data_IF_750936302417
#
_entry.id   IF_750936302417
#
_cell.length_a   1.000
_cell.length_b   1.000
_cell.length_c   1.000
_cell.angle_alpha   90.00
_cell.angle_beta   90.00
_cell.angle_gamma   90.00
#
_symmetry.space_group_name_H-M   'P 1'
#
loop_
_entity.id
_entity.type
_entity.pdbx_description
1 polymer ?
#
# COMPACT_ATOMS: atom_id res chain seq x y z
N UNK A 1 -37.14 70.03 18.37
CA UNK A 1 -37.08 69.75 19.53
C UNK A 1 -36.42 68.66 19.72
N UNK A 2 -35.62 68.27 20.24
CA UNK A 2 -34.88 68.98 21.80
C UNK A 2 -33.30 68.58 21.68
N UNK A 3 -32.21 69.52 21.42
CA UNK A 3 -30.72 69.05 21.62
C UNK A 3 -30.90 68.98 23.50
N UNK A 4 -29.91 68.14 23.62
CA UNK A 4 -29.53 68.13 25.20
C UNK A 4 -27.86 67.45 25.12
N UNK A 5 -26.65 68.09 25.40
CA UNK A 5 -25.60 68.11 25.89
C UNK A 5 -25.65 67.81 27.04
N UNK A 6 -24.99 67.24 27.85
CA UNK A 6 -24.39 66.76 29.27
C UNK A 6 -22.96 66.65 29.35
N UNK A 7 -22.19 66.67 29.98
CA UNK A 7 -20.38 67.45 30.24
C UNK A 7 -20.76 66.37 32.00
N UNK A 8 -20.07 65.73 32.09
CA UNK A 8 -19.41 65.04 33.32
C UNK A 8 -18.10 64.17 33.45
N UNK A 9 -17.17 64.69 33.42
CA UNK A 9 -15.95 64.82 33.82
C UNK A 9 -15.91 64.10 35.67
N UNK A 10 -15.16 63.34 36.09
CA UNK A 10 -14.78 63.06 37.04
C UNK A 10 -13.60 62.18 37.47
N UNK A 11 -12.50 62.61 38.34
CA UNK A 11 -10.98 62.86 37.95
C UNK A 11 -10.67 61.56 39.08
N UNK A 12 -9.24 61.18 38.49
CA UNK A 12 -8.70 59.94 39.49
C UNK A 12 -7.43 59.97 38.90
N UNK A 13 -6.20 60.67 39.16
CA UNK A 13 -4.67 60.63 38.71
C UNK A 13 -4.51 59.19 39.22
N UNK A 14 -4.22 58.25 39.12
CA UNK A 14 -2.75 57.10 39.49
C UNK A 14 -1.75 56.65 38.17
N UNK A 15 -0.67 57.14 38.57
CA UNK A 15 0.57 56.86 37.94
C UNK A 15 0.86 55.80 37.03
N UNK A 16 1.80 55.51 36.18
CA UNK A 16 2.59 55.04 35.37
C UNK A 16 2.63 53.95 35.82
N UNK A 17 2.82 52.79 34.64
CA UNK A 17 4.01 51.98 34.58
C UNK A 17 3.20 51.17 33.09
N UNK A 18 4.81 51.56 32.41
CA UNK A 18 5.14 50.71 30.92
C UNK A 18 5.53 49.41 31.29
N UNK A 19 3.92 48.35 30.84
CA UNK A 19 4.62 47.21 30.60
C UNK A 19 4.39 46.65 29.50
N UNK A 20 5.57 46.53 28.47
CA UNK A 20 5.27 46.11 27.16
C UNK A 20 4.77 43.97 27.72
N UNK A 21 3.58 44.21 26.66
CA UNK A 21 3.61 42.95 26.68
C UNK A 21 4.09 42.67 25.62
N UNK A 22 5.30 41.34 25.98
CA UNK A 22 5.55 40.31 24.73
C UNK A 22 4.70 39.45 24.28
N UNK A 23 3.71 39.43 23.39
CA UNK A 23 3.22 38.72 22.57
C UNK A 23 4.23 36.86 22.10
N UNK A 24 4.46 36.39 23.11
CA UNK A 24 4.51 34.83 22.69
C UNK A 24 3.87 34.48 21.94
N UNK A 25 4.29 34.57 20.18
CA UNK A 25 3.80 33.85 19.57
C UNK A 25 3.83 32.03 19.72
N UNK A 26 2.96 31.75 20.20
CA UNK A 26 3.16 29.89 20.63
C UNK A 26 2.44 30.10 18.82
N UNK A 27 3.42 29.50 18.29
CA UNK A 27 3.32 28.48 16.65
C UNK A 27 2.82 27.49 17.45
N UNK A 28 0.98 27.18 17.16
CA UNK A 28 0.87 26.01 17.73
C UNK A 28 1.10 25.00 16.10
N UNK A 29 2.22 24.23 16.74
CA UNK A 29 2.86 23.28 15.56
C UNK A 29 1.60 21.99 15.65
N UNK A 30 0.69 22.53 14.75
CA UNK A 30 -0.15 20.86 14.57
C UNK A 30 0.75 19.92 14.29
N UNK A 31 0.65 18.70 15.02
CA UNK A 31 1.53 17.63 14.40
C UNK A 31 0.15 17.71 12.64
N UNK A 32 1.92 17.46 12.07
CA UNK A 32 1.23 17.21 10.96
C UNK A 32 0.91 15.68 11.22
N UNK A 33 -0.23 15.42 11.17
CA UNK A 33 -0.73 14.14 10.50
C UNK A 33 -0.70 13.88 9.50
N UNK A 34 -0.30 12.69 8.93
CA UNK A 34 -0.38 11.68 7.76
C UNK A 34 -1.90 12.12 7.16
N UNK A 35 -1.76 12.75 6.08
CA UNK A 35 -3.21 12.95 5.65
C UNK A 35 -3.27 11.67 4.87
N UNK A 36 -4.22 10.92 5.47
CA UNK A 36 -5.18 9.74 4.46
C UNK A 36 -5.81 10.38 3.01
N UNK A 37 -5.41 9.88 2.13
CA UNK A 37 -5.91 10.27 0.95
C UNK A 37 -6.97 9.92 0.55
N UNK A 38 -6.68 8.24 0.91
CA UNK A 38 -8.20 7.32 0.84
C UNK A 38 -7.55 6.20 1.30
N UNK A 39 -9.06 5.15 1.23
CA UNK A 39 -9.16 3.57 1.97
C UNK A 39 -10.31 3.22 1.18
N UNK A 40 -10.14 1.80 1.70
CA UNK A 40 -11.54 1.26 1.11
C UNK A 40 -11.54 -0.54 1.46
N UNK A 41 -12.66 -0.75 0.91
CA UNK A 41 -12.46 -2.38 0.93
C UNK A 41 -12.57 -2.66 -0.37
N UNK A 42 -11.67 -3.61 -1.15
CA UNK A 42 -11.64 -4.37 -2.67
C UNK A 42 -12.18 -5.56 -2.21
N UNK A 43 -12.94 -6.27 -3.43
CA UNK A 43 -13.38 -7.79 -3.64
C UNK A 43 -13.78 -7.67 -4.97
N UNK A 44 -13.85 -8.61 -5.30
CA UNK A 44 -14.15 -9.43 -6.80
C UNK A 44 -13.64 -10.81 -7.18
N UNK A 45 -14.33 -11.23 -7.92
CA UNK A 45 -14.08 -12.64 -8.46
C UNK A 45 -14.47 -12.45 -9.91
N UNK A 46 -13.55 -13.18 -11.16
CA UNK A 46 -13.33 -13.53 -12.32
C UNK A 46 -13.71 -14.79 -12.39
N UNK A 47 -14.68 -15.62 -13.27
CA UNK A 47 -14.99 -17.18 -13.22
C UNK A 47 -14.89 -17.32 -14.58
N UNK A 48 -14.23 -18.92 -14.78
CA UNK A 48 -14.08 -19.30 -16.52
C UNK A 48 -13.50 -18.12 -17.35
N UNK A 49 -12.42 -17.68 -16.94
CA UNK A 49 -11.59 -17.15 -17.62
C UNK A 49 -10.46 -18.35 -18.33
N UNK A 50 -10.21 -18.31 -19.43
CA UNK A 50 -9.09 -18.90 -20.61
C UNK A 50 -7.99 -18.64 -20.06
N UNK A 51 -7.16 -19.25 -19.94
CA UNK A 51 -5.67 -19.12 -19.57
C UNK A 51 -4.59 -19.78 -20.16
N UNK A 52 -2.98 -19.78 -19.95
CA UNK A 52 -2.23 -21.05 -20.19
C UNK A 52 -1.17 -20.42 -19.08
N UNK A 53 -0.87 -21.15 -18.22
CA UNK A 53 -0.18 -22.02 -17.07
C UNK A 53 0.72 -22.70 -17.47
N UNK A 54 2.01 -22.59 -17.89
CA UNK A 54 3.29 -23.38 -18.24
C UNK A 54 3.20 -23.77 -19.34
N UNK A 55 2.40 -23.44 -20.32
CA UNK A 55 1.97 -23.72 -21.55
C UNK A 55 0.76 -25.27 -21.54
N UNK A 56 0.22 -24.95 -20.66
CA UNK A 56 -1.09 -25.57 -20.08
C UNK A 56 -2.33 -24.72 -20.35
N UNK A 57 -3.37 -25.24 -21.43
CA UNK A 57 -4.52 -24.90 -21.31
C UNK A 57 -5.66 -24.99 -20.54
N UNK A 58 -5.54 -24.09 -19.56
CA UNK A 58 -6.70 -24.00 -18.10
C UNK A 58 -7.95 -23.03 -18.04
N UNK A 59 -8.60 -23.38 -17.76
CA UNK A 59 -9.69 -22.32 -16.69
C UNK A 59 -9.38 -22.14 -15.57
N UNK A 60 -9.36 -20.41 -15.27
CA UNK A 60 -9.12 -20.14 -13.62
C UNK A 60 -10.21 -19.24 -13.60
N UNK A 61 -10.09 -20.02 -12.28
CA UNK A 61 -11.16 -19.20 -11.47
C UNK A 61 -10.67 -18.08 -10.20
N UNK A 62 -10.96 -16.79 -10.04
CA UNK A 62 -10.44 -16.13 -8.91
C UNK A 62 -11.40 -15.05 -8.60
N UNK A 63 -10.89 -15.15 -7.22
CA UNK A 63 -11.33 -14.40 -6.37
C UNK A 63 -10.13 -13.80 -5.17
N UNK A 64 -10.20 -12.55 -4.93
CA UNK A 64 -9.81 -11.63 -4.04
C UNK A 64 -11.01 -10.68 -2.86
N UNK A 65 -9.73 -10.21 -1.84
CA UNK A 65 -10.42 -9.49 -1.17
C UNK A 65 -9.22 -8.52 -0.48
N UNK A 66 -9.73 -7.49 0.36
CA UNK A 66 -8.83 -6.68 0.68
C UNK A 66 -9.42 -5.35 1.24
N UNK A 67 -8.24 -4.74 2.14
CA UNK A 67 -8.61 -3.22 2.87
C UNK A 67 -7.29 -2.62 2.15
N UNK A 68 -7.42 -1.45 2.11
CA UNK A 68 -6.44 -0.51 1.23
C UNK A 68 -6.12 0.54 1.86
N UNK A 69 -5.35 1.72 2.56
CA UNK A 69 -5.46 2.77 3.09
C UNK A 69 -4.21 4.03 2.54
N UNK A 70 -4.41 5.04 1.81
CA UNK A 70 -3.02 5.34 1.07
C UNK A 70 -2.84 6.75 2.15
N UNK A 71 -1.70 7.12 2.11
CA UNK A 71 -1.70 8.57 2.70
C UNK A 71 -0.80 8.97 1.98
N UNK A 72 -0.64 10.80 2.36
CA UNK A 72 0.58 11.11 1.70
C UNK A 72 2.09 11.09 2.74
N UNK A 73 2.76 10.90 1.85
CA UNK A 73 4.35 11.10 2.54
C UNK A 73 4.48 12.57 2.59
N UNK A 74 4.92 13.18 3.87
CA UNK A 74 4.88 14.30 4.52
C UNK A 74 5.64 15.05 3.83
N UNK A 75 7.22 14.27 3.64
CA UNK A 75 8.42 14.91 2.76
C UNK A 75 8.35 14.66 1.12
N UNK A 76 7.43 14.90 0.87
CA UNK A 76 6.96 14.61 -0.73
C UNK A 76 6.24 15.69 -1.43
N UNK A 77 5.69 16.61 -0.57
CA UNK A 77 4.67 17.41 -1.05
C UNK A 77 3.87 17.24 -1.60
N UNK A 78 3.27 16.47 -1.64
CA UNK A 78 2.12 16.09 -2.07
C UNK A 78 2.17 15.23 -3.45
N UNK A 79 3.51 14.59 -3.62
CA UNK A 79 3.66 14.01 -4.74
C UNK A 79 3.86 12.59 -4.80
N UNK A 80 4.30 11.81 -3.61
CA UNK A 80 4.18 10.64 -2.84
C UNK A 80 3.36 10.04 -2.16
N UNK A 81 2.72 8.35 -2.42
CA UNK A 81 1.50 8.06 -1.25
C UNK A 81 2.01 6.93 -0.83
N UNK A 82 1.74 6.88 0.35
CA UNK A 82 2.21 5.56 0.98
C UNK A 82 0.95 4.50 1.11
N UNK A 83 0.85 3.31 0.21
CA UNK A 83 0.02 2.34 0.15
C UNK A 83 0.43 1.04 1.78
N UNK A 84 -0.74 0.94 2.24
CA UNK A 84 -1.09 0.03 3.43
C UNK A 84 -2.24 -0.91 2.45
N UNK A 85 -1.77 -2.34 1.88
CA UNK A 85 -2.46 -3.30 1.60
C UNK A 85 -2.85 -4.38 2.69
N UNK A 86 -3.96 -4.88 2.87
CA UNK A 86 -3.97 -6.36 3.61
C UNK A 86 -5.27 -7.02 2.67
N UNK A 87 -4.54 -7.89 1.57
CA UNK A 87 -5.57 -8.61 0.96
C UNK A 87 -5.00 -10.00 0.89
N UNK A 88 -6.26 -10.79 0.96
CA UNK A 88 -5.95 -12.12 0.07
C UNK A 88 -6.48 -12.61 -1.25
N UNK A 89 -6.40 -13.70 -1.81
CA UNK A 89 -6.56 -14.14 -3.22
C UNK A 89 -6.66 -15.64 -3.42
N UNK A 90 -7.39 -16.12 -4.32
CA UNK A 90 -7.57 -17.24 -4.81
C UNK A 90 -7.29 -17.83 -6.06
N UNK A 91 -6.72 -18.33 -6.62
CA UNK A 91 -6.66 -19.04 -8.25
C UNK A 91 -7.00 -19.93 -7.96
N UNK A 92 -8.03 -20.76 -8.81
CA UNK A 92 -8.17 -22.10 -9.19
C UNK A 92 -7.83 -22.41 -10.94
N UNK A 93 -6.77 -23.42 -10.79
CA UNK A 93 -6.72 -23.72 -12.77
C UNK A 93 -7.35 -25.19 -12.53
N UNK A 94 -8.00 -24.85 -13.54
CA UNK A 94 -8.40 -26.19 -14.16
C UNK A 94 -8.21 -26.60 -15.25
N UNK A 95 -7.49 -27.91 -15.90
CA UNK A 95 -7.04 -28.19 -17.19
C UNK A 95 -8.15 -28.58 -17.95
N UNK A 96 -8.91 -28.28 -18.84
CA UNK A 96 -10.17 -28.84 -19.30
C UNK A 96 -10.13 -30.51 -19.92
N UNK A 97 -8.54 -31.02 -20.33
CA UNK A 97 -8.71 -31.94 -21.01
C UNK A 97 -8.51 -33.20 -20.21
N UNK A 98 -8.04 -33.13 -18.92
CA UNK A 98 -8.08 -34.52 -18.01
C UNK A 98 -8.87 -33.72 -16.76
N UNK A 99 -9.63 -32.53 -16.72
CA UNK A 99 -9.79 -32.60 -15.16
C UNK A 99 -9.53 -31.75 -13.93
N UNK A 100 -8.25 -32.12 -14.04
CA UNK A 100 -7.21 -31.96 -12.82
C UNK A 100 -6.94 -30.65 -12.84
N UNK A 101 -7.22 -30.25 -11.38
CA UNK A 101 -6.94 -28.98 -11.06
C UNK A 101 -5.75 -28.58 -9.71
N UNK A 102 -5.57 -27.28 -9.77
CA UNK A 102 -4.39 -26.61 -8.92
C UNK A 102 -5.00 -25.57 -8.41
N UNK A 103 -4.87 -25.05 -7.08
CA UNK A 103 -4.80 -23.82 -6.40
C UNK A 103 -3.24 -23.08 -6.24
N UNK A 104 -3.34 -21.47 -6.38
CA UNK A 104 -2.88 -21.04 -5.73
C UNK A 104 -3.59 -19.64 -4.54
N UNK A 105 -2.82 -19.60 -3.59
CA UNK A 105 -3.94 -18.64 -2.46
C UNK A 105 -3.08 -18.07 -1.78
N UNK A 106 -3.18 -16.84 -1.76
CA UNK A 106 -2.10 -16.09 -0.57
C UNK A 106 -3.11 -15.24 0.74
N UNK A 107 -2.49 -14.22 1.41
CA UNK A 107 -2.79 -13.84 2.31
C UNK A 107 -1.36 -12.82 3.13
N UNK A 108 -1.66 -11.63 2.41
CA UNK A 108 -0.30 -10.86 2.49
C UNK A 108 -0.95 -9.19 3.49
N UNK A 109 0.35 -8.51 3.39
CA UNK A 109 0.24 -7.18 3.69
C UNK A 109 1.33 -7.09 3.38
N UNK A 110 1.07 -5.56 2.24
CA UNK A 110 2.33 -5.06 1.68
C UNK A 110 1.85 -3.19 2.48
N UNK A 111 2.91 -2.72 2.33
CA UNK A 111 3.28 -1.88 3.55
C UNK A 111 4.44 -0.65 3.07
N UNK A 112 4.10 0.76 2.70
CA UNK A 112 4.99 1.54 1.84
C UNK A 112 5.55 2.13 3.70
N UNK A 113 6.57 1.96 3.61
CA UNK A 113 7.38 2.91 4.62
C UNK A 113 7.65 4.10 4.52
N UNK A 114 8.15 4.48 3.67
CA UNK A 114 9.10 5.73 2.77
C UNK A 114 9.14 6.15 1.70
N UNK A 115 8.43 7.57 1.66
CA UNK A 115 8.97 7.49 -0.17
C UNK A 115 10.92 8.63 -0.06
N UNK A 116 11.55 8.78 -1.03
CA UNK A 116 12.68 9.18 -0.68
C UNK A 116 12.98 9.57 -2.12
N UNK A 117 12.85 11.25 -2.26
CA UNK A 117 12.95 11.71 -3.65
C UNK A 117 14.29 11.24 -4.11
N UNK A 118 14.57 11.19 -5.44
CA UNK A 118 15.21 10.98 -6.20
C UNK A 118 15.39 11.86 -7.11
N UNK A 119 14.63 12.35 -8.09
CA UNK A 119 14.73 13.42 -9.40
C UNK A 119 13.67 13.46 -9.95
N UNK A 120 13.08 14.91 -10.35
CA UNK A 120 11.31 14.78 -10.98
C UNK A 120 10.73 14.16 -10.38
N UNK A 121 9.91 13.48 -10.63
CA UNK A 121 8.40 12.71 -9.97
C UNK A 121 8.83 11.33 -9.56
N UNK A 122 10.38 11.03 -9.59
CA UNK A 122 10.94 9.77 -8.87
C UNK A 122 10.94 9.29 -7.87
N UNK A 123 10.62 8.78 -7.46
CA UNK A 123 10.53 8.26 -5.66
C UNK A 123 11.27 6.82 -5.43
N UNK A 124 12.12 6.79 -4.38
CA UNK A 124 12.54 5.69 -4.57
C UNK A 124 11.54 5.22 -2.91
N UNK A 125 10.82 3.55 -2.61
CA UNK A 125 9.97 3.48 -1.66
C UNK A 125 11.01 2.58 -0.92
N UNK A 126 10.60 2.45 0.11
CA UNK A 126 10.68 1.10 0.52
C UNK A 126 9.72 0.18 1.32
N UNK A 127 9.49 -0.72 0.59
CA UNK A 127 8.10 -1.21 0.96
C UNK A 127 8.31 -3.40 1.75
N UNK A 128 7.32 -3.52 2.59
CA UNK A 128 7.08 -4.66 3.06
C UNK A 128 6.27 -5.20 2.77
N UNK A 129 6.66 -6.58 2.13
CA UNK A 129 5.52 -7.39 1.96
C UNK A 129 5.44 -8.86 2.82
N UNK A 130 4.61 -9.22 3.63
CA UNK A 130 4.62 -10.20 5.05
C UNK A 130 3.39 -10.47 4.45
N UNK A 131 3.49 -11.61 5.26
CA UNK A 131 2.51 -12.82 5.37
C UNK A 131 2.96 -14.20 4.75
N UNK A 132 1.56 -15.11 4.37
CA UNK A 132 2.01 -15.99 3.09
C UNK A 132 1.21 -15.65 1.73
N UNK A 133 2.56 -15.58 0.97
CA UNK A 133 2.04 -14.28 -0.30
C UNK A 133 1.51 -15.66 -1.15
N UNK A 134 1.93 -16.75 -1.29
CA UNK A 134 2.33 -17.66 -2.28
C UNK A 134 2.15 -18.81 -1.88
N UNK A 135 1.10 -20.10 -1.92
CA UNK A 135 0.70 -21.02 -1.64
C UNK A 135 -0.02 -22.20 -2.49
N UNK A 136 0.19 -23.23 -3.12
CA UNK A 136 -0.11 -23.80 -3.96
C UNK A 136 -0.35 -25.14 -3.33
N UNK A 137 -1.56 -25.67 -4.25
CA UNK A 137 -2.15 -27.07 -3.62
C UNK A 137 -2.48 -27.63 -4.98
N UNK A 138 -2.59 -29.06 -4.82
CA UNK A 138 -2.97 -29.90 -5.74
C UNK A 138 -4.40 -29.81 -5.42
N UNK A 139 -5.00 -30.46 -7.07
CA UNK A 139 -6.79 -30.92 -6.96
C UNK A 139 -7.13 -31.79 -5.43
N UNK A 140 -6.66 -32.03 -4.75
CA UNK A 140 -6.99 -32.60 -3.39
C UNK A 140 -6.86 -31.80 -1.84
N UNK A 141 -6.33 -30.70 -2.33
CA UNK A 141 -5.93 -29.72 -1.22
C UNK A 141 -4.79 -29.88 -0.69
N UNK A 142 -4.41 -30.40 -0.74
CA UNK A 142 -2.80 -31.07 -0.31
C UNK A 142 -1.69 -29.73 -0.32
N UNK A 143 -1.03 -29.06 0.26
CA UNK A 143 -0.15 -28.17 -0.16
C UNK A 143 1.22 -28.88 -0.42
N UNK A 144 1.54 -28.07 -1.65
CA UNK A 144 2.73 -28.78 -2.47
C UNK A 144 3.83 -27.82 -2.66
N UNK A 145 3.76 -26.30 -2.49
CA UNK A 145 4.28 -24.91 -2.19
C UNK A 145 3.35 -24.29 -0.72
N UNK A 146 4.28 -23.74 -0.38
CA UNK A 146 4.10 -22.60 1.03
C UNK A 146 5.39 -21.61 0.82
N UNK A 147 5.49 -20.22 0.60
CA UNK A 147 5.93 -19.29 1.27
C UNK A 147 5.05 -18.46 1.98
N UNK A 148 6.09 -18.50 3.18
CA UNK A 148 5.84 -17.58 4.37
C UNK A 148 7.06 -16.71 4.74
N UNK A 149 6.59 -15.45 5.32
CA UNK A 149 8.03 -14.82 6.06
C UNK A 149 7.45 -13.20 5.10
N UNK A 150 8.56 -12.65 5.38
CA UNK A 150 8.30 -11.04 5.03
C UNK A 150 9.50 -10.66 3.83
N UNK A 151 9.40 -10.00 2.78
CA UNK A 151 10.22 -9.78 1.82
C UNK A 151 10.33 -7.94 1.57
N UNK A 152 11.27 -7.92 2.06
CA UNK A 152 11.65 -6.39 1.49
C UNK A 152 12.53 -6.06 0.73
N UNK A 153 11.43 -4.84 0.04
CA UNK A 153 12.24 -4.12 -1.63
C UNK A 153 12.35 -2.90 -1.37
N UNK A 154 12.93 -2.55 -2.35
CA UNK A 154 12.93 -0.71 -2.89
C UNK A 154 12.52 -1.28 -3.97
N UNK A 155 11.45 -0.08 -4.30
CA UNK A 155 11.21 0.24 -5.56
C UNK A 155 11.29 1.63 -6.27
N UNK A 156 11.82 1.78 -7.13
CA UNK A 156 12.17 3.24 -7.90
C UNK A 156 10.71 3.37 -8.72
N UNK A 157 10.16 4.41 -8.62
CA UNK A 157 8.66 4.93 -8.86
C UNK A 157 8.48 6.21 -9.73
N UNK A 158 7.92 6.42 -10.85
CA UNK A 158 7.85 7.70 -11.35
C UNK A 158 6.45 7.70 -10.75
N UNK A 159 6.04 8.72 -10.03
CA UNK A 159 4.36 9.21 -9.41
C UNK A 159 4.13 10.29 -10.24
N UNK A 160 4.67 10.37 -11.23
CA UNK A 160 3.58 11.43 -13.00
C UNK A 160 3.73 12.76 -12.61
N UNK A 161 3.23 12.85 -11.37
CA UNK A 161 3.74 14.52 -11.06
C UNK A 161 2.45 15.18 -10.52
N UNK A 162 1.14 13.86 -11.01
CA UNK A 162 -0.12 14.40 -11.01
C UNK A 162 -0.87 14.50 -9.66
N UNK A 163 -0.35 14.81 -8.86
CA UNK A 163 -0.49 14.24 -7.04
C UNK A 163 -1.92 13.55 -6.78
N UNK A 164 -1.62 12.55 -7.61
CA UNK A 164 -2.58 11.45 -7.40
C UNK A 164 -1.48 9.82 -7.04
N UNK A 165 -2.35 9.19 -6.03
CA UNK A 165 -1.62 7.94 -5.73
C UNK A 165 -1.44 6.93 -7.41
N UNK A 166 -0.47 6.34 -7.63
CA UNK A 166 -0.57 5.68 -8.57
C UNK A 166 0.73 6.10 -9.23
N UNK A 167 1.03 5.14 -10.27
CA UNK A 167 2.21 5.42 -11.37
C UNK A 167 3.13 4.60 -11.92
N UNK A 168 4.50 4.76 -12.39
CA UNK A 168 5.23 3.92 -13.14
C UNK A 168 6.33 2.87 -12.39
N UNK A 169 6.00 1.79 -12.04
CA UNK A 169 7.17 1.17 -11.83
C UNK A 169 8.74 1.37 -12.87
N UNK A 170 9.32 1.27 -11.96
CA UNK A 170 10.49 1.93 -13.21
C UNK A 170 12.31 0.98 -12.69
N UNK A 171 12.02 0.58 -11.63
CA UNK A 171 12.90 -0.75 -11.08
C UNK A 171 12.68 -1.36 -9.53
N UNK A 172 13.31 -2.51 -9.57
CA UNK A 172 12.68 -3.13 -8.05
C UNK A 172 14.63 -3.84 -7.38
N UNK A 173 14.12 -3.86 -6.16
CA UNK A 173 15.45 -4.79 -6.03
C UNK A 173 15.26 -5.07 -4.36
N UNK A 174 15.45 -6.61 -4.39
CA UNK A 174 15.13 -7.45 -2.98
C UNK A 174 15.97 -6.90 -2.03
N UNK A 175 15.63 -6.00 -1.33
CA UNK A 175 16.49 -5.65 -0.01
C UNK A 175 17.19 -6.99 1.19
N UNK A 176 16.11 -7.81 1.18
CA UNK A 176 16.14 -8.90 2.12
C UNK A 176 14.88 -9.77 1.77
N UNK A 177 15.24 -11.14 2.43
CA UNK A 177 14.16 -11.86 2.60
C UNK A 177 14.14 -12.27 3.67
N UNK A 178 13.02 -12.79 5.05
CA UNK A 178 12.95 -13.49 5.85
C UNK A 178 11.66 -14.75 6.02
N UNK A 179 11.92 -15.98 6.73
CA UNK A 179 11.12 -17.16 6.83
C UNK A 179 11.25 -17.99 5.80
N UNK A 180 10.82 -19.07 5.24
CA UNK A 180 10.70 -19.90 4.31
C UNK A 180 9.67 -19.38 3.03
N UNK A 181 11.14 -19.05 1.81
CA UNK A 181 10.14 -18.97 0.67
C UNK A 181 10.31 -19.86 -0.54
N UNK A 182 10.58 -21.08 -0.34
CA UNK A 182 10.79 -22.05 -1.21
C UNK A 182 10.35 -21.85 -2.90
N UNK A 183 9.09 -20.74 -2.74
CA UNK A 183 8.70 -20.39 -4.18
C UNK A 183 9.84 -19.45 -4.48
N UNK A 184 10.49 -18.50 -3.80
CA UNK A 184 11.47 -17.45 -4.15
C UNK A 184 12.48 -17.67 -4.55
N UNK A 185 13.31 -18.97 -4.31
CA UNK A 185 14.08 -19.85 -4.53
C UNK A 185 14.11 -20.48 -6.31
N UNK A 186 12.86 -20.45 -6.46
CA UNK A 186 12.17 -21.41 -7.97
C UNK A 186 12.71 -20.81 -8.83
N UNK A 187 13.30 -21.35 -10.21
CA UNK A 187 13.17 -20.94 -11.57
C UNK A 187 11.78 -21.16 -11.89
N UNK A 188 11.53 -20.32 -13.24
CA UNK A 188 10.41 -20.49 -13.98
C UNK A 188 10.17 -22.00 -14.66
N UNK A 189 11.25 -22.76 -14.66
CA UNK A 189 11.42 -24.18 -15.16
C UNK A 189 11.17 -25.37 -14.17
N UNK A 190 11.38 -24.76 -12.83
CA UNK A 190 11.11 -25.69 -11.68
C UNK A 190 9.73 -25.46 -11.12
N UNK A 191 9.04 -23.71 -11.37
CA UNK A 191 7.41 -23.94 -11.70
C UNK A 191 6.85 -25.28 -12.28
N UNK A 192 7.19 -24.43 -13.83
CA UNK A 192 6.20 -24.89 -14.66
C UNK A 192 6.65 -26.70 -14.69
N UNK A 193 7.55 -27.22 -13.82
CA UNK A 193 7.55 -28.78 -13.54
C UNK A 193 6.93 -29.20 -12.68
N UNK A 194 6.87 -28.22 -11.50
CA UNK A 194 5.64 -28.67 -10.80
C UNK A 194 4.04 -28.34 -11.44
N UNK A 195 3.92 -27.68 -11.74
CA UNK A 195 2.35 -27.13 -12.51
C UNK A 195 2.01 -28.68 -13.21
N UNK A 196 2.96 -28.63 -14.11
CA UNK A 196 2.97 -30.51 -15.54
C UNK A 196 2.50 -31.21 -14.24
N UNK A 197 3.32 -31.51 -12.99
CA UNK A 197 3.27 -33.06 -12.19
C UNK A 197 1.57 -32.63 -11.52
N UNK A 198 1.16 -31.61 -11.63
CA UNK A 198 -0.01 -31.15 -10.87
C UNK A 198 -1.79 -31.62 -11.75
N UNK A 199 -1.15 -30.76 -13.00
CA UNK A 199 -2.57 -30.39 -13.79
C UNK A 199 -2.25 -31.31 -14.93
N UNK A 200 -0.87 -31.57 -15.73
CA UNK A 200 -0.76 -32.51 -16.83
C UNK A 200 -0.38 -32.00 -18.00
#
# INVERSE_FOLDING_TARGET
MSAARTWGEKGGARRATVLGVAAIMALAVAPARATVVDRGHIDGSELGVADNLCGIDVIRDSTFSGIFRDRVDKASDGQAFLERLNVSHRDAFTNPLNGKSMSIEGKEVINELKATHVTGNVYEFVTIEAGQPFVVRDGDGNVVLRDRGVIRRRILFDTLGDSAPGGVLLDEEILGVSGPHPGFDQTEAEFCAMVEGLIG
#
